data_IF_806321007471
#
_entry.id   IF_806321007471
#
_cell.length_a   1.000
_cell.length_b   1.000
_cell.length_c   1.000
_cell.angle_alpha   90.00
_cell.angle_beta   90.00
_cell.angle_gamma   90.00
#
_symmetry.space_group_name_H-M   'P 1'
#
loop_
_entity.id
_entity.type
_entity.pdbx_description
1 polymer ?
#
# COMPACT_ATOMS: atom_id res chain seq x y z
N UNK A 1 -4.50 9.35 -2.44
CA UNK A 1 -4.63 7.65 -2.51
C UNK A 1 -4.87 7.48 -1.11
N UNK A 2 -3.78 7.20 -0.57
CA UNK A 2 -3.93 5.70 0.63
C UNK A 2 -4.77 6.29 1.68
N UNK A 3 -4.46 8.10 1.72
CA UNK A 3 -4.95 8.44 2.76
C UNK A 3 -6.24 8.47 2.72
N UNK A 4 -7.23 8.26 1.83
CA UNK A 4 -8.70 7.93 1.31
C UNK A 4 -8.68 6.40 1.70
N UNK A 5 -8.14 5.73 1.30
CA UNK A 5 -8.43 4.21 1.79
C UNK A 5 -8.05 3.57 3.38
N UNK A 6 -7.12 4.30 3.56
CA UNK A 6 -6.50 4.15 5.21
C UNK A 6 -7.30 4.12 6.19
N UNK A 7 -8.19 5.20 6.45
CA UNK A 7 -9.07 5.56 7.40
C UNK A 7 -10.14 4.71 7.61
N UNK A 8 -10.93 4.77 6.60
CA UNK A 8 -12.44 4.26 6.43
C UNK A 8 -11.70 2.73 6.62
N UNK A 9 -10.94 2.16 5.69
CA UNK A 9 -10.95 0.58 6.05
C UNK A 9 -10.60 0.18 7.81
N UNK A 10 -9.53 1.30 8.49
CA UNK A 10 -9.04 0.97 9.63
C UNK A 10 -10.61 1.17 10.63
N UNK A 11 -11.65 1.90 10.20
CA UNK A 11 -12.43 2.50 11.08
C UNK A 11 -14.01 1.20 10.90
N UNK A 12 -13.83 0.41 9.91
CA UNK A 12 -14.71 -0.29 9.30
C UNK A 12 -14.05 -1.73 9.94
N UNK A 13 -12.56 -2.01 10.14
CA UNK A 13 -12.15 -3.92 11.05
C UNK A 13 -12.46 -3.03 12.67
N UNK A 14 -12.52 -1.92 13.26
CA UNK A 14 -12.65 -1.74 14.41
C UNK A 14 -14.05 -1.58 15.19
N UNK A 15 -14.76 -1.01 14.10
CA UNK A 15 -16.74 -0.93 14.67
C UNK A 15 -16.57 -2.47 14.50
N UNK A 16 -16.59 -3.13 13.75
CA UNK A 16 -17.36 -4.59 13.70
C UNK A 16 -17.12 -5.30 15.22
N UNK A 17 -16.47 -4.69 15.63
CA UNK A 17 -15.87 -5.66 17.22
C UNK A 17 -16.50 -5.53 18.41
N UNK A 18 -16.98 -6.11 19.62
CA UNK A 18 -17.78 -5.95 20.95
C UNK A 18 -16.65 -5.18 21.54
N UNK A 19 -16.71 -3.88 22.05
CA UNK A 19 -15.39 -3.14 22.88
C UNK A 19 -14.41 -4.42 23.96
N UNK A 20 -14.51 -5.55 24.53
CA UNK A 20 -13.92 -6.58 25.08
C UNK A 20 -13.32 -7.06 23.88
N UNK A 21 -13.02 -6.93 23.19
CA UNK A 21 -12.43 -7.32 21.71
C UNK A 21 -11.44 -6.86 21.14
N UNK A 22 -11.23 -5.49 20.64
CA UNK A 22 -11.12 -4.59 20.00
C UNK A 22 -9.47 -4.49 20.28
N UNK A 23 -8.81 -4.75 21.29
CA UNK A 23 -7.63 -5.27 21.56
C UNK A 23 -7.20 -6.47 20.54
N UNK A 24 -7.12 -7.32 20.86
CA UNK A 24 -7.30 -8.46 19.98
C UNK A 24 -7.48 -7.75 18.00
N UNK A 25 -8.42 -7.68 17.70
CA UNK A 25 -8.46 -7.19 16.62
C UNK A 25 -7.32 -5.99 15.98
N UNK A 26 -6.94 -5.13 16.68
CA UNK A 26 -5.71 -4.12 16.48
C UNK A 26 -4.59 -4.61 16.38
N UNK A 27 -4.82 -5.85 17.67
CA UNK A 27 -3.39 -6.71 17.21
C UNK A 27 -2.89 -7.52 15.83
N UNK A 28 -4.38 -7.98 15.61
CA UNK A 28 -4.41 -8.80 14.53
C UNK A 28 -4.24 -8.19 13.15
N UNK A 29 -4.65 -7.33 13.20
CA UNK A 29 -4.82 -5.72 11.99
C UNK A 29 -3.02 -5.25 11.80
N UNK A 30 -2.52 -5.09 12.88
CA UNK A 30 -1.13 -4.64 12.88
C UNK A 30 0.19 -6.38 12.54
N UNK A 31 -0.67 -7.14 12.70
CA UNK A 31 0.57 -8.33 12.55
C UNK A 31 0.10 -8.33 10.82
N UNK A 32 -1.08 -8.43 10.63
CA UNK A 32 -1.49 -8.26 8.95
C UNK A 32 -0.86 -7.67 8.01
N UNK A 33 -0.54 -6.36 8.64
CA UNK A 33 0.37 -5.11 8.03
C UNK A 33 1.69 -5.26 7.74
N UNK A 34 2.20 -5.96 9.07
CA UNK A 34 3.66 -5.94 9.18
C UNK A 34 3.94 -7.22 7.93
N UNK A 35 3.12 -8.66 8.34
CA UNK A 35 3.28 -9.79 7.37
C UNK A 35 2.99 -9.18 5.54
N UNK A 36 2.42 -8.70 5.85
CA UNK A 36 1.66 -8.11 3.94
C UNK A 36 2.54 -7.18 3.63
N UNK A 37 3.63 -5.86 4.75
CA UNK A 37 4.41 -5.04 4.05
C UNK A 37 5.70 -6.00 3.70
N UNK A 38 6.03 -7.04 4.83
CA UNK A 38 7.23 -7.52 4.50
C UNK A 38 7.32 -8.47 3.15
N UNK A 39 6.33 -9.36 3.01
CA UNK A 39 5.80 -10.04 1.86
C UNK A 39 5.98 -9.55 0.76
N UNK A 40 4.99 -8.03 0.80
CA UNK A 40 5.48 -7.41 -0.51
C UNK A 40 6.83 -6.37 -0.72
N UNK A 41 7.63 -5.93 -0.06
CA UNK A 41 8.94 -5.98 -0.16
C UNK A 41 9.78 -7.55 -0.61
N UNK A 42 9.80 -8.15 -0.02
CA UNK A 42 10.18 -9.60 -0.73
C UNK A 42 9.78 -10.14 -2.40
N UNK A 43 8.30 -9.74 -2.89
CA UNK A 43 7.80 -10.36 -4.07
C UNK A 43 8.37 -9.29 -4.59
N UNK A 44 8.21 -7.62 -4.49
CA UNK A 44 8.65 -6.58 -5.47
C UNK A 44 10.10 -6.82 -5.46
N UNK A 45 11.09 -6.92 -4.18
CA UNK A 45 12.82 -6.98 -4.56
C UNK A 45 13.36 -8.21 -5.36
N UNK A 46 12.45 -9.55 -5.06
CA UNK A 46 13.03 -10.52 -6.17
C UNK A 46 12.65 -10.28 -7.53
N UNK A 47 11.44 -9.79 -8.18
CA UNK A 47 11.18 -9.30 -9.09
C UNK A 47 12.02 -8.52 -10.06
N UNK A 48 12.08 -7.32 -9.11
CA UNK A 48 13.63 -6.62 -9.34
C UNK A 48 15.06 -6.95 -9.31
N UNK A 49 15.21 -7.74 -8.45
CA UNK A 49 16.14 -8.36 -8.80
C UNK A 49 16.17 -9.63 -9.87
N UNK A 50 15.52 -10.19 -10.10
CA UNK A 50 15.50 -11.16 -11.48
C UNK A 50 15.21 -10.73 -12.78
N UNK A 51 14.87 -9.60 -13.13
CA UNK A 51 14.84 -8.66 -14.02
C UNK A 51 15.68 -8.27 -14.50
N UNK A 52 16.28 -7.35 -13.48
CA UNK A 52 17.43 -6.72 -13.42
C UNK A 52 18.88 -7.82 -14.07
N UNK A 53 19.05 -8.81 -13.24
CA UNK A 53 20.03 -9.48 -13.18
C UNK A 53 19.98 -10.45 -14.50
N UNK A 54 19.12 -11.07 -15.01
CA UNK A 54 18.70 -11.48 -16.39
C UNK A 54 18.87 -10.52 -16.94
N UNK A 55 18.60 -9.33 -17.62
CA UNK A 55 19.20 -8.29 -18.60
C UNK A 55 20.41 -8.12 -18.57
N UNK A 56 21.46 -8.21 -17.58
CA UNK A 56 22.81 -7.92 -17.17
C UNK A 56 23.27 -8.29 -17.76
N UNK A 57 22.78 -10.21 -17.23
CA UNK A 57 23.99 -11.13 -17.94
C UNK A 57 23.54 -11.38 -19.65
N UNK A 58 22.56 -11.45 -19.53
CA UNK A 58 21.79 -11.40 -21.16
C UNK A 58 22.74 -10.86 -22.03
N UNK A 59 23.15 -9.46 -21.41
CA UNK A 59 23.53 -8.62 -22.58
C UNK A 59 25.60 -8.25 -22.20
N UNK A 60 25.52 -8.83 -21.10
CA UNK A 60 27.53 -8.75 -20.58
C UNK A 60 27.65 -10.11 -20.67
N UNK A 61 27.37 -11.08 -20.18
CA UNK A 61 27.65 -12.53 -20.82
C UNK A 61 28.94 -12.71 -21.69
N UNK A 62 29.88 -13.49 -21.55
CA UNK A 62 30.81 -13.51 -22.32
C UNK A 62 31.46 -12.43 -23.50
N UNK A 63 31.40 -11.16 -22.75
CA UNK A 63 31.87 -10.07 -23.40
C UNK A 63 32.68 -9.30 -22.03
N UNK A 64 32.17 -9.35 -21.02
CA UNK A 64 33.16 -8.74 -19.70
C UNK A 64 33.91 -9.51 -18.94
N UNK A 65 34.85 -9.41 -17.92
CA UNK A 65 35.41 -10.33 -16.77
C UNK A 65 34.55 -10.58 -15.98
N UNK A 66 34.34 -12.48 -15.33
CA UNK A 66 33.41 -13.03 -14.63
C UNK A 66 32.94 -12.11 -13.23
N UNK A 67 34.21 -11.07 -12.64
CA UNK A 67 34.36 -10.44 -11.53
C UNK A 67 33.69 -8.67 -11.72
N UNK A 68 33.65 -8.44 -13.30
CA UNK A 68 32.82 -7.23 -13.66
C UNK A 68 30.95 -7.98 -13.87
N UNK A 69 30.91 -8.70 -14.31
CA UNK A 69 29.60 -9.89 -14.70
C UNK A 69 28.98 -9.34 -12.89
N UNK A 70 29.40 -10.23 -12.07
CA UNK A 70 28.73 -10.53 -10.91
C UNK A 70 28.56 -8.98 -10.53
N UNK A 71 30.07 -7.77 -10.33
CA UNK A 71 29.64 -6.77 -9.58
C UNK A 71 28.39 -6.05 -10.19
N UNK A 72 28.12 -6.12 -11.80
CA UNK A 72 27.37 -5.44 -12.67
C UNK A 72 25.62 -6.27 -12.31
N UNK A 73 25.56 -7.24 -12.19
CA UNK A 73 24.48 -8.08 -12.06
C UNK A 73 24.20 -8.28 -10.41
N UNK A 74 25.14 -7.68 -9.18
CA UNK A 74 24.40 -7.35 -8.07
C UNK A 74 23.65 -6.19 -7.61
N UNK A 75 23.47 -5.17 -8.47
CA UNK A 75 22.79 -4.29 -8.80
C UNK A 75 23.47 -2.84 -9.60
N UNK A 76 22.12 -2.07 -9.89
CA UNK A 76 22.72 -1.03 -10.32
C UNK A 76 24.10 -0.27 -9.91
N UNK A 77 24.32 -0.17 -8.75
CA UNK A 77 25.63 0.05 -7.91
C UNK A 77 26.30 -0.01 -8.43
N UNK A 78 26.41 -1.27 -8.24
CA UNK A 78 27.54 -1.84 -8.77
C UNK A 78 28.33 -1.99 -10.32
N UNK A 79 27.25 -2.03 -10.93
CA UNK A 79 27.08 -1.72 -12.65
C UNK A 79 27.71 -0.28 -12.77
N UNK A 80 27.32 0.64 -12.25
CA UNK A 80 27.92 2.01 -12.41
C UNK A 80 29.39 2.37 -11.83
N UNK A 81 29.61 1.32 -10.62
CA UNK A 81 31.11 1.51 -10.30
C UNK A 81 32.39 0.33 -11.08
N UNK A 82 31.70 -0.53 -11.97
CA UNK A 82 32.07 -1.17 -12.65
C UNK A 82 32.34 -0.15 -14.25
N UNK A 83 31.39 0.93 -14.58
CA UNK A 83 31.20 1.57 -16.30
C UNK A 83 32.37 2.85 -15.16
N UNK A 84 32.51 3.32 -14.57
CA UNK A 84 32.90 4.29 -14.22
C UNK A 84 35.01 3.51 -14.17
N UNK A 85 34.89 2.93 -13.97
CA UNK A 85 36.31 2.02 -13.60
C UNK A 85 36.72 1.67 -15.34
N UNK A 86 35.61 1.79 -16.31
CA UNK A 86 36.03 1.52 -17.17
C UNK A 86 36.18 2.85 -18.38
N UNK A 87 36.02 4.04 -17.50
CA UNK A 87 36.02 5.35 -18.37
C UNK A 87 35.17 5.43 -19.21
N UNK A 88 35.31 6.68 -20.37
CA UNK A 88 34.67 6.54 -21.31
C UNK A 88 34.15 5.27 -22.07
N UNK A 89 34.37 3.94 -22.15
CA UNK A 89 34.27 2.80 -22.53
C UNK A 89 32.94 2.34 -21.61
N UNK A 90 32.72 2.90 -20.31
CA UNK A 90 31.27 2.31 -19.60
C UNK A 90 30.63 2.96 -19.32
N UNK A 91 30.06 4.09 -20.57
CA UNK A 91 28.84 4.46 -20.73
C UNK A 91 27.68 3.69 -21.23
N UNK A 92 28.06 2.81 -22.52
CA UNK A 92 26.99 2.01 -22.87
C UNK A 92 26.80 1.00 -21.57
N UNK A 93 27.80 0.55 -20.83
CA UNK A 93 27.36 -0.11 -19.43
C UNK A 93 26.51 0.47 -18.25
N UNK A 94 26.98 1.45 -17.99
CA UNK A 94 25.78 2.80 -17.34
C UNK A 94 24.73 3.10 -17.54
N UNK A 95 23.91 3.28 -18.64
CA UNK A 95 23.26 3.45 -19.83
C UNK A 95 22.14 2.28 -19.34
N UNK A 96 22.98 0.66 -20.51
CA UNK A 96 22.29 -0.24 -20.11
C UNK A 96 22.02 -0.92 -18.45
N UNK A 97 22.62 -0.15 -17.20
CA UNK A 97 22.39 -0.61 -16.17
C UNK A 97 20.70 0.16 -15.65
N UNK A 98 21.06 1.15 -16.20
CA UNK A 98 19.62 2.53 -15.98
C UNK A 98 18.30 1.90 -16.21
N UNK A 99 18.70 1.71 -17.54
CA UNK A 99 17.48 0.88 -18.68
C UNK A 99 17.02 -0.26 -18.03
N UNK A 100 18.34 -1.43 -17.73
CA UNK A 100 17.76 -2.48 -16.83
C UNK A 100 16.72 -2.73 -15.37
N UNK A 101 17.56 -1.83 -14.64
CA UNK A 101 16.58 -1.65 -13.08
C UNK A 101 15.47 -0.66 -13.60
N UNK A 102 15.13 0.37 -14.70
CA UNK A 102 14.16 1.06 -14.92
C UNK A 102 12.97 -0.44 -15.67
N UNK A 103 13.46 -1.04 -16.29
CA UNK A 103 12.74 -2.12 -16.49
C UNK A 103 12.46 -2.70 -15.72
N UNK A 104 12.72 -3.43 -14.58
CA UNK A 104 12.71 -4.00 -13.34
C UNK A 104 11.61 -3.00 -13.11
N UNK A 105 11.46 -1.80 -12.42
CA UNK A 105 10.89 -1.49 -12.03
C UNK A 105 9.70 -1.04 -12.30
N UNK A 106 8.94 -1.38 -13.31
CA UNK A 106 8.05 -1.67 -14.13
C UNK A 106 7.50 -2.66 -14.17
N UNK A 107 8.29 -4.00 -13.87
CA UNK A 107 7.63 -5.45 -13.67
C UNK A 107 7.46 -5.26 -11.97
N UNK A 108 8.14 -4.99 -11.50
CA UNK A 108 7.93 -4.34 -9.52
C UNK A 108 6.56 -4.19 -10.07
N UNK A 109 6.00 -3.10 -10.28
CA UNK A 109 5.22 -1.99 -10.32
C UNK A 109 3.56 -2.74 -10.98
N UNK A 110 3.70 -3.52 -12.19
CA UNK A 110 2.52 -4.68 -12.69
C UNK A 110 2.08 -5.58 -11.52
N UNK A 111 3.61 -6.00 -10.79
CA UNK A 111 3.09 -6.79 -10.04
C UNK A 111 2.57 -6.16 -8.40
N UNK A 112 2.72 -5.83 -8.02
CA UNK A 112 2.15 -4.56 -7.37
C UNK A 112 0.44 -3.99 -7.49
N UNK A 113 0.65 -3.82 -8.88
CA UNK A 113 -0.74 -3.47 -9.74
C UNK A 113 -1.90 -4.36 -9.35
N UNK A 114 -1.40 -5.72 -9.60
CA UNK A 114 -1.60 -6.97 -10.31
C UNK A 114 -2.62 -7.49 -8.43
N UNK A 115 -1.89 -7.40 -7.66
CA UNK A 115 -1.62 -7.55 -6.16
C UNK A 115 -2.83 -6.49 -6.01
N UNK A 116 -2.72 -5.43 -5.76
CA UNK A 116 -4.15 -4.43 -5.39
C UNK A 116 -5.26 -5.01 -6.29
N UNK A 117 -5.00 -5.14 -7.46
CA UNK A 117 -6.41 -5.32 -8.32
C UNK A 117 -7.10 -6.45 -7.75
N UNK A 118 -6.47 -7.37 -7.62
CA UNK A 118 -6.90 -8.75 -6.89
C UNK A 118 -7.43 -8.73 -5.25
N UNK A 119 -6.67 -7.86 -4.71
CA UNK A 119 -7.16 -7.37 -3.24
C UNK A 119 -8.36 -6.42 -3.40
N UNK A 120 -8.59 -5.37 -4.12
CA UNK A 120 -10.23 -4.84 -4.85
C UNK A 120 -11.23 -5.73 -4.69
N UNK A 121 -10.63 -6.93 -6.06
CA UNK A 121 -11.80 -7.46 -6.18
C UNK A 121 -11.84 -8.99 -4.76
N UNK A 122 -11.35 -9.08 -4.12
CA UNK A 122 -11.97 -10.03 -3.04
C UNK A 122 -12.62 -8.80 -1.85
N UNK A 123 -12.31 -7.68 -1.87
CA UNK A 123 -13.46 -7.33 -0.63
C UNK A 123 -14.30 -6.25 -1.64
N UNK A 124 -14.62 -6.55 -2.83
CA UNK A 124 -15.87 -6.42 -3.83
C UNK A 124 -16.61 -7.62 -3.11
N UNK A 125 -16.56 -8.43 -3.53
CA UNK A 125 -16.73 -9.83 -3.39
C UNK A 125 -17.35 -10.19 -2.19
N UNK A 126 -16.11 -9.85 -1.03
CA UNK A 126 -16.37 -10.69 0.14
C UNK A 126 -17.00 -9.36 0.98
N UNK A 127 -16.92 -8.16 1.47
CA UNK A 127 -17.88 -6.89 1.97
C UNK A 127 -18.61 -6.31 1.24
N UNK A 128 -20.05 -7.21 1.08
CA UNK A 128 -20.81 -6.36 0.80
C UNK A 128 -21.41 -5.59 1.75
N UNK A 129 -21.22 -3.94 0.99
CA UNK A 129 -21.32 -2.81 1.35
C UNK A 129 -22.99 -2.89 2.55
N UNK A 130 -22.98 -3.81 3.81
CA UNK A 130 -24.39 -3.35 4.84
C UNK A 130 -23.38 -2.27 5.81
N UNK A 131 -22.37 -1.93 6.24
CA UNK A 131 -21.94 -1.41 7.31
C UNK A 131 -22.47 0.50 7.46
N UNK A 132 -22.16 0.59 6.35
CA UNK A 132 -21.87 1.85 5.89
C UNK A 132 -23.58 2.71 6.11
N UNK A 133 -24.49 1.49 5.65
CA UNK A 133 -26.02 1.84 5.96
C UNK A 133 -26.58 1.96 7.29
N UNK A 134 -26.25 0.84 8.11
CA UNK A 134 -26.09 0.98 9.52
C UNK A 134 -25.62 1.87 10.31
N UNK A 135 -24.72 2.51 9.96
CA UNK A 135 -23.66 3.91 10.70
C UNK A 135 -24.64 5.05 10.23
N UNK A 136 -24.86 5.39 9.01
CA UNK A 136 -25.64 6.34 8.21
C UNK A 136 -26.79 6.21 8.75
N UNK A 137 -27.64 5.22 9.32
CA UNK A 137 -29.16 5.33 10.01
C UNK A 137 -28.85 5.58 11.48
N UNK A 138 -27.73 5.31 11.99
CA UNK A 138 -27.97 4.90 13.21
C UNK A 138 -27.30 6.59 14.18
N UNK A 139 -26.37 7.62 13.13
CA UNK A 139 -26.23 8.90 13.15
C UNK A 139 -27.45 9.59 13.03
N UNK A 140 -28.56 9.04 11.79
CA UNK A 140 -29.19 10.04 11.57
C UNK A 140 -30.22 10.03 12.97
N UNK A 141 -30.39 8.33 12.97
CA UNK A 141 -31.25 8.63 14.52
C UNK A 141 -30.82 8.97 15.93
N UNK A 142 -29.52 9.53 16.16
CA UNK A 142 -28.88 9.77 17.20
C UNK A 142 -28.98 11.15 17.23
N UNK A 143 -28.90 12.30 15.74
CA UNK A 143 -29.28 13.51 15.13
C UNK A 143 -30.68 14.17 15.20
N UNK A 144 -31.40 12.84 14.59
CA UNK A 144 -33.08 13.43 15.31
C UNK A 144 -33.43 13.37 16.03
N UNK A 145 -33.33 12.24 17.58
CA UNK A 145 -33.43 12.20 18.48
C UNK A 145 -32.85 13.76 19.78
N UNK A 146 -31.39 14.24 18.99
CA UNK A 146 -30.90 15.37 19.96
C UNK A 146 -31.96 16.51 19.05
N UNK A 147 -32.36 16.59 18.04
CA UNK A 147 -33.38 17.85 17.53
C UNK A 147 -34.38 17.44 17.82
N UNK A 148 -35.09 16.35 18.94
CA UNK A 148 -36.18 16.49 19.03
C UNK A 148 -35.96 16.75 21.05
N UNK A 149 -35.07 16.66 21.44
CA UNK A 149 -34.57 16.75 22.77
C UNK A 149 -34.43 18.21 22.91
N UNK A 150 -33.71 18.77 22.18
CA UNK A 150 -33.33 20.66 21.94
C UNK A 150 -34.76 21.28 21.66
N UNK A 151 -35.57 21.08 20.51
CA UNK A 151 -37.07 21.69 20.42
C UNK A 151 -37.74 21.30 21.98
N UNK A 152 -38.07 20.10 22.43
CA UNK A 152 -38.29 20.08 23.70
C UNK A 152 -38.11 21.12 25.00
N UNK A 153 -36.47 21.28 25.18
CA UNK A 153 -36.14 22.22 26.08
C UNK A 153 -36.26 23.65 25.49
N UNK A 154 -36.20 23.91 24.35
CA UNK A 154 -36.70 25.53 23.59
C UNK A 154 -38.58 25.74 23.74
N UNK A 155 -39.40 24.81 24.10
CA UNK A 155 -40.77 25.39 23.98
C UNK A 155 -40.65 25.15 25.67
N UNK A 156 -39.85 24.88 26.60
CA UNK A 156 -39.90 25.26 28.24
C UNK A 156 -39.27 26.39 27.99
N UNK A 157 -38.64 27.18 27.90
CA UNK A 157 -37.59 28.61 28.04
C UNK A 157 -39.26 29.78 27.26
N UNK A 158 -40.17 28.83 26.65
CA UNK A 158 -41.13 30.32 25.59
C UNK A 158 -42.45 29.83 26.71
N UNK A 159 -42.11 29.29 27.44
CA UNK A 159 -43.31 29.11 28.48
C UNK A 159 -43.38 29.76 30.05
N UNK A 160 -41.81 29.99 29.80
CA UNK A 160 -41.86 31.27 31.49
C UNK A 160 -42.64 32.92 31.74
N UNK A 161 -43.55 32.89 32.69
CA UNK A 161 -44.71 33.74 32.40
C UNK A 161 -43.56 35.32 32.90
N UNK A 162 -43.69 36.23 31.59
CA UNK A 162 -42.97 37.52 31.62
C UNK A 162 -43.83 38.41 33.03
N UNK A 163 -42.43 38.60 33.84
CA UNK A 163 -42.46 39.49 35.24
C UNK A 163 -42.87 41.06 35.21
#
# INVERSE_FOLDING_TARGET
>A
GMGMTMAPATESIMGSLPLAKAGVGSAMNDTTRQVGGALGVAIIGSVLSSVYGSKIVEALSGKVPDQALDAARSGVGGALAVAERAGDAGDGLAQLARNAFVDAMHGGAIVAAVAAALGAIVVFVFLPAHARREDEEAQEREFAAEMADAAAHGESVRSAPQP
#
